data_IF_318977537891
#
_entry.id   IF_318977537891
#
_cell.length_a   1.000
_cell.length_b   1.000
_cell.length_c   1.000
_cell.angle_alpha   90.00
_cell.angle_beta   90.00
_cell.angle_gamma   90.00
#
_symmetry.space_group_name_H-M   'P 1'
#
loop_
_entity.id
_entity.type
_entity.pdbx_description
1 polymer ?
#
# COMPACT_ATOMS: atom_id res chain seq x y z
N UNK A 1 -26.04 -49.04 -44.81
CA UNK A 1 -26.88 -48.17 -44.43
C UNK A 1 -27.87 -47.91 -43.56
N UNK A 2 -29.26 -48.27 -43.34
CA UNK A 2 -29.88 -48.52 -42.92
C UNK A 2 -29.69 -48.58 -41.19
N UNK A 3 -29.27 -49.58 -40.70
CA UNK A 3 -28.72 -50.14 -39.55
C UNK A 3 -27.61 -49.47 -38.75
N UNK A 4 -26.88 -49.12 -39.60
CA UNK A 4 -25.19 -48.44 -39.76
C UNK A 4 -26.21 -46.91 -39.54
N UNK A 5 -26.84 -46.13 -39.99
CA UNK A 5 -27.21 -44.79 -39.93
C UNK A 5 -28.00 -44.57 -38.00
N UNK A 6 -28.72 -46.04 -37.91
CA UNK A 6 -29.64 -46.22 -36.23
C UNK A 6 -28.79 -46.52 -35.03
N UNK A 7 -27.44 -46.82 -35.51
CA UNK A 7 -26.39 -46.70 -34.97
C UNK A 7 -25.40 -45.71 -34.47
N UNK A 8 -25.51 -44.87 -35.38
CA UNK A 8 -24.63 -44.00 -35.65
C UNK A 8 -25.48 -43.03 -34.63
N UNK A 9 -27.18 -42.85 -34.94
CA UNK A 9 -27.81 -41.90 -34.40
C UNK A 9 -27.79 -42.19 -32.69
N UNK A 10 -27.49 -43.48 -32.45
CA UNK A 10 -27.28 -43.69 -30.86
C UNK A 10 -26.24 -43.39 -30.82
N UNK A 11 -25.47 -43.34 -30.97
CA UNK A 11 -23.78 -43.51 -30.77
C UNK A 11 -23.41 -41.53 -30.61
N UNK A 12 -24.21 -40.87 -31.24
CA UNK A 12 -24.49 -39.45 -30.96
C UNK A 12 -25.16 -38.78 -30.41
N UNK A 13 -26.36 -39.79 -30.08
CA UNK A 13 -27.29 -39.29 -28.90
C UNK A 13 -26.53 -39.57 -27.29
N UNK A 14 -25.73 -40.46 -27.09
CA UNK A 14 -25.00 -40.87 -26.29
C UNK A 14 -23.51 -40.19 -26.04
N UNK A 15 -23.33 -39.40 -26.92
CA UNK A 15 -22.36 -38.71 -26.60
C UNK A 15 -22.83 -37.23 -26.71
N UNK A 16 -23.56 -36.67 -27.23
CA UNK A 16 -24.41 -35.01 -27.03
C UNK A 16 -24.66 -35.08 -25.78
N UNK A 17 -25.29 -36.25 -25.09
CA UNK A 17 -25.64 -36.85 -23.57
C UNK A 17 -24.50 -36.20 -22.60
N UNK A 18 -23.37 -36.99 -22.84
CA UNK A 18 -22.11 -37.19 -22.22
C UNK A 18 -21.58 -35.54 -22.01
N UNK A 19 -21.18 -34.89 -23.05
CA UNK A 19 -20.83 -33.50 -23.62
C UNK A 19 -21.87 -32.48 -22.74
N UNK A 20 -23.15 -32.47 -22.74
CA UNK A 20 -23.82 -31.79 -21.67
C UNK A 20 -23.82 -32.52 -20.25
N UNK A 21 -23.51 -33.71 -19.47
CA UNK A 21 -22.99 -34.39 -18.56
C UNK A 21 -21.83 -33.51 -18.29
N UNK A 22 -20.53 -33.53 -19.32
CA UNK A 22 -19.31 -32.57 -18.40
C UNK A 22 -19.52 -31.59 -19.19
N UNK A 23 -20.26 -30.78 -19.59
CA UNK A 23 -19.71 -29.02 -19.39
C UNK A 23 -21.01 -28.66 -18.57
N UNK A 24 -22.24 -29.45 -18.24
CA UNK A 24 -22.75 -29.00 -16.33
C UNK A 24 -21.98 -29.03 -15.46
N UNK A 25 -21.29 -29.98 -15.64
CA UNK A 25 -19.84 -30.58 -14.81
C UNK A 25 -18.78 -29.63 -14.37
N UNK A 26 -18.43 -29.24 -15.91
CA UNK A 26 -17.27 -27.69 -16.10
C UNK A 26 -17.69 -26.45 -15.64
N UNK A 27 -19.18 -26.19 -15.67
CA UNK A 27 -19.55 -25.27 -14.83
C UNK A 27 -19.78 -25.15 -13.30
N UNK A 28 -19.51 -26.56 -12.63
CA UNK A 28 -19.83 -26.65 -11.47
C UNK A 28 -18.15 -26.93 -10.76
N UNK A 29 -16.88 -27.37 -11.41
CA UNK A 29 -15.37 -26.79 -10.99
C UNK A 29 -16.20 -25.87 -10.12
N UNK A 30 -15.62 -26.25 -8.76
CA UNK A 30 -15.10 -24.60 -7.98
C UNK A 30 -13.77 -24.08 -8.82
N UNK A 31 -13.66 -22.95 -9.40
CA UNK A 31 -12.42 -22.05 -9.85
C UNK A 31 -11.78 -22.08 -8.20
N UNK A 32 -10.64 -22.85 -8.57
CA UNK A 32 -9.89 -22.87 -7.54
C UNK A 32 -8.68 -21.58 -6.99
N UNK A 33 -9.97 -20.51 -7.25
CA UNK A 33 -9.37 -19.64 -7.25
C UNK A 33 -9.27 -19.82 -5.46
N UNK A 34 -8.01 -19.26 -4.92
CA UNK A 34 -8.60 -19.46 -3.31
C UNK A 34 -9.82 -18.62 -2.76
N UNK A 35 -10.74 -19.60 -2.60
CA UNK A 35 -11.76 -18.59 -1.83
C UNK A 35 -11.17 -18.22 -0.78
N UNK A 36 -11.27 -16.65 -1.23
CA UNK A 36 -11.00 -15.21 -0.11
C UNK A 36 -11.84 -15.39 0.30
N UNK A 37 -12.12 -16.27 1.84
CA UNK A 37 -12.78 -16.06 2.73
C UNK A 37 -13.54 -14.79 3.27
N UNK A 38 -14.69 -14.71 2.89
CA UNK A 38 -15.59 -13.51 2.98
C UNK A 38 -14.76 -12.74 3.75
N UNK A 39 -13.68 -11.63 3.39
CA UNK A 39 -13.17 -10.51 4.66
C UNK A 39 -14.21 -10.00 5.46
N UNK A 40 -14.02 -9.51 6.53
CA UNK A 40 -15.10 -8.86 7.13
C UNK A 40 -15.14 -7.69 6.40
N UNK A 41 -16.44 -7.75 5.64
CA UNK A 41 -16.82 -6.25 4.78
C UNK A 41 -16.78 -5.13 5.61
N UNK A 42 -16.88 -4.77 7.07
CA UNK A 42 -16.04 -3.82 7.63
C UNK A 42 -14.86 -3.21 8.67
N UNK A 43 -13.68 -4.91 8.69
CA UNK A 43 -12.72 -4.58 8.46
C UNK A 43 -11.94 -4.20 7.67
N UNK A 44 -12.25 -4.78 6.21
CA UNK A 44 -11.45 -4.63 5.08
C UNK A 44 -12.00 -3.92 4.34
N UNK A 45 -13.10 -2.93 4.82
CA UNK A 45 -13.80 -1.97 3.73
C UNK A 45 -12.83 -1.37 2.61
N UNK A 46 -11.26 -1.15 2.79
CA UNK A 46 -10.46 -0.50 2.03
C UNK A 46 -9.98 -1.65 0.96
N UNK A 47 -9.69 -2.73 1.67
CA UNK A 47 -9.09 -3.62 0.83
C UNK A 47 -10.28 -4.29 -0.53
N UNK A 48 -11.63 -4.27 0.07
CA UNK A 48 -12.52 -4.76 -0.96
C UNK A 48 -12.70 -3.34 -2.03
N UNK A 49 -12.86 -2.08 -1.34
CA UNK A 49 -12.85 -1.35 -2.64
C UNK A 49 -11.87 -1.34 -3.39
N UNK A 50 -10.86 -1.40 -2.83
CA UNK A 50 -9.38 -1.15 -4.22
C UNK A 50 -10.18 -2.47 -4.38
N UNK A 51 -10.12 -4.19 -4.35
CA UNK A 51 -9.94 -4.96 -5.38
C UNK A 51 -11.34 -4.76 -6.59
N UNK A 52 -12.35 -4.25 -5.75
CA UNK A 52 -13.58 -3.94 -6.83
C UNK A 52 -13.02 -2.59 -7.88
N UNK A 53 -12.18 -1.96 -7.49
CA UNK A 53 -11.86 -0.73 -8.48
C UNK A 53 -10.95 -1.98 -9.54
N UNK A 54 -9.54 -2.51 -9.23
CA UNK A 54 -9.05 -3.75 -9.92
C UNK A 54 -10.20 -4.33 -11.31
N UNK A 55 -10.90 -4.95 -10.21
CA UNK A 55 -12.00 -5.79 -11.33
C UNK A 55 -12.54 -4.79 -12.37
N UNK A 56 -12.57 -3.55 -11.83
CA UNK A 56 -13.20 -2.62 -13.02
C UNK A 56 -12.52 -1.98 -14.19
N UNK A 57 -11.15 -2.32 -13.97
CA UNK A 57 -10.50 -1.18 -14.57
C UNK A 57 -9.23 -1.71 -15.42
N UNK A 58 -9.27 -3.10 -14.84
CA UNK A 58 -8.04 -4.25 -15.40
C UNK A 58 -8.75 -5.02 -16.32
N UNK A 59 -8.31 -5.02 -17.76
CA UNK A 59 -8.00 -6.45 -18.13
C UNK A 59 -6.94 -7.36 -18.43
N UNK A 60 -6.10 -7.22 -17.37
CA UNK A 60 -5.07 -8.26 -16.66
C UNK A 60 -4.98 -8.58 -15.35
N UNK A 61 -4.80 -9.55 -14.87
CA UNK A 61 -4.53 -10.00 -13.10
C UNK A 61 -3.68 -9.40 -12.17
N UNK A 62 -3.18 -8.30 -12.33
CA UNK A 62 -2.40 -7.40 -12.40
C UNK A 62 -2.63 -6.58 -10.26
N UNK A 63 -2.06 -6.43 -9.67
CA UNK A 63 -2.08 -6.21 -8.05
C UNK A 63 -1.82 -5.25 -7.99
N UNK A 64 -2.86 -3.97 -6.93
CA UNK A 64 -2.39 -2.93 -6.84
C UNK A 64 -2.12 -2.59 -4.96
N UNK A 65 -0.86 -1.79 -4.47
CA UNK A 65 -1.12 -1.40 -3.18
C UNK A 65 -1.25 -0.05 -3.22
N UNK A 66 -2.52 0.31 -1.82
CA UNK A 66 -2.46 1.63 -1.78
C UNK A 66 -1.92 1.81 -0.47
N UNK A 67 -1.62 2.99 -0.10
CA UNK A 67 -1.22 4.21 0.57
C UNK A 67 -2.18 4.92 1.44
N UNK A 68 -2.62 4.71 2.45
CA UNK A 68 -4.62 5.76 2.57
C UNK A 68 -4.10 6.18 3.71
N UNK A 69 -4.49 7.43 4.21
CA UNK A 69 -4.74 7.87 5.77
C UNK A 69 -5.62 9.15 5.96
N UNK A 70 -6.08 9.43 7.06
CA UNK A 70 -6.90 10.37 7.08
C UNK A 70 -6.58 10.78 8.77
N UNK A 71 -5.70 11.84 8.97
CA UNK A 71 -5.15 11.71 10.37
C UNK A 71 -5.65 13.39 10.77
N UNK A 72 -5.59 13.61 12.15
CA UNK A 72 -5.08 15.26 12.42
C UNK A 72 -4.25 15.41 13.46
N UNK A 73 -3.32 15.72 12.93
CA UNK A 73 -2.00 15.97 13.69
C UNK A 73 -2.13 16.69 15.20
N UNK A 74 -1.25 16.75 15.90
CA UNK A 74 -1.30 16.91 17.44
C UNK A 74 -1.52 18.39 17.35
N UNK A 75 -0.92 19.44 16.34
CA UNK A 75 -0.98 20.72 16.48
C UNK A 75 -2.80 21.38 15.71
N UNK A 76 -3.44 19.95 15.55
CA UNK A 76 -5.05 19.89 14.64
C UNK A 76 -4.95 19.48 13.65
N UNK A 77 -3.81 20.43 13.09
CA UNK A 77 -3.85 20.22 11.00
C UNK A 77 -4.27 19.14 11.23
N UNK A 78 -5.57 18.91 9.95
CA UNK A 78 -5.77 17.86 9.20
C UNK A 78 -5.05 17.19 8.08
N UNK A 79 -5.22 16.02 7.37
CA UNK A 79 -3.97 15.54 6.58
C UNK A 79 -5.07 14.45 5.82
N UNK A 80 -5.00 14.18 5.03
CA UNK A 80 -5.68 13.50 3.85
C UNK A 80 -4.90 13.02 2.96
N UNK A 81 -4.41 11.83 2.53
CA UNK A 81 -3.89 11.08 1.60
C UNK A 81 -4.19 9.85 1.16
N UNK A 82 -3.95 9.71 -0.18
CA UNK A 82 -4.31 8.30 -0.91
C UNK A 82 -3.28 8.38 -2.17
N UNK A 83 -2.22 7.16 -2.56
CA UNK A 83 -1.54 7.01 -3.09
C UNK A 83 -1.44 5.73 -3.38
N UNK A 84 -2.35 5.16 -4.99
CA UNK A 84 -2.02 3.82 -5.39
C UNK A 84 -0.61 3.45 -5.77
N UNK A 85 0.06 2.30 -5.97
CA UNK A 85 1.06 1.66 -6.71
C UNK A 85 0.74 0.83 -7.37
N UNK A 86 1.01 0.18 -8.83
CA UNK A 86 0.94 -1.21 -8.97
C UNK A 86 2.12 -2.11 -8.56
N UNK A 87 1.43 -3.22 -8.62
CA UNK A 87 2.73 -4.46 -8.10
C UNK A 87 3.40 -4.39 -9.33
N UNK A 88 3.09 -4.58 -10.40
CA UNK A 88 4.39 -4.82 -11.18
C UNK A 88 5.32 -3.42 -11.27
N UNK A 89 4.65 -2.03 -11.68
CA UNK A 89 5.67 -1.24 -11.56
C UNK A 89 6.79 -1.26 -10.49
N UNK A 90 6.01 -1.46 -8.95
CA UNK A 90 7.15 -1.14 -7.20
C UNK A 90 8.13 -2.72 -7.87
N UNK A 91 7.66 -4.16 -8.19
CA UNK A 91 8.89 -4.45 -8.56
C UNK A 91 9.75 -5.05 -9.22
N UNK A 92 9.28 -4.20 -10.46
CA UNK A 92 10.29 -3.61 -11.72
C UNK A 92 11.18 -2.24 -11.52
N UNK A 93 10.86 -1.93 -10.16
CA UNK A 93 11.53 -0.75 -10.05
C UNK A 93 12.91 -0.97 -9.30
N UNK A 94 14.00 0.09 -9.47
CA UNK A 94 15.23 -0.30 -8.86
C UNK A 94 15.06 -0.08 -7.01
N UNK A 95 14.96 -0.86 -6.14
CA UNK A 95 14.78 -0.63 -4.82
C UNK A 95 15.83 0.21 -4.30
N UNK A 96 17.30 0.28 -4.79
CA UNK A 96 18.25 0.95 -4.37
C UNK A 96 17.70 2.51 -3.88
N UNK A 97 16.95 2.79 -5.02
CA UNK A 97 16.33 3.80 -4.96
C UNK A 97 15.54 4.87 -3.99
N UNK A 98 15.20 3.85 -3.04
CA UNK A 98 14.29 3.83 -1.97
C UNK A 98 15.32 3.30 -0.75
N UNK A 99 16.30 2.59 -0.80
CA UNK A 99 17.28 2.59 0.28
C UNK A 99 17.57 3.71 1.08
N UNK A 100 17.85 4.72 0.96
CA UNK A 100 18.38 6.20 1.84
C UNK A 100 17.09 6.63 1.99
N UNK A 101 16.04 6.42 2.18
CA UNK A 101 14.48 7.27 2.32
C UNK A 101 14.32 6.43 3.43
N UNK A 102 14.40 4.75 3.25
CA UNK A 102 14.46 3.97 4.38
C UNK A 102 15.25 4.06 5.84
N UNK A 103 16.63 3.89 5.08
CA UNK A 103 17.60 4.00 5.84
C UNK A 103 17.28 5.51 6.93
N UNK A 104 17.00 6.81 6.54
CA UNK A 104 16.78 7.63 7.47
C UNK A 104 15.81 7.54 8.25
N UNK A 105 14.76 6.54 8.18
CA UNK A 105 13.67 6.17 9.55
C UNK A 105 14.51 5.62 10.62
N UNK A 106 15.79 4.31 9.92
CA UNK A 106 16.58 3.80 11.11
C UNK A 106 17.13 4.02 11.81
N UNK A 107 17.36 5.46 12.54
CA UNK A 107 17.73 6.08 13.38
C UNK A 107 16.54 6.73 14.85
N UNK A 108 16.88 6.40 16.19
CA UNK A 108 16.04 6.98 16.94
C UNK A 108 15.47 8.97 17.24
N UNK A 109 16.89 9.23 16.71
CA UNK A 109 17.65 10.99 16.97
C UNK A 109 16.31 11.09 15.69
N UNK A 110 16.46 11.05 14.70
CA UNK A 110 15.45 11.34 13.08
C UNK A 110 13.50 10.80 13.43
N UNK A 111 13.25 9.84 14.09
CA UNK A 111 12.17 9.35 14.36
C UNK A 111 11.72 10.54 15.41
N UNK A 112 12.55 10.63 16.02
CA UNK A 112 11.88 11.94 17.75
C UNK A 112 11.85 13.69 17.32
N UNK A 113 12.75 13.19 16.05
CA UNK A 113 12.58 14.61 15.17
C UNK A 113 11.40 15.07 14.43
N UNK A 114 10.96 14.03 13.97
CA UNK A 114 9.79 13.60 13.08
C UNK A 114 8.41 14.19 13.86
N UNK A 115 8.59 13.05 14.96
CA UNK A 115 7.39 12.85 16.18
C UNK A 115 7.41 14.91 16.72
N UNK A 116 8.39 15.36 16.91
CA UNK A 116 8.62 16.93 17.64
C UNK A 116 7.50 17.57 16.09
N UNK A 117 8.37 17.51 15.27
CA UNK A 117 7.74 18.78 14.17
C UNK A 117 6.38 18.49 13.46
N UNK A 118 5.91 16.75 13.68
CA UNK A 118 4.70 16.13 13.76
C UNK A 118 3.57 17.17 14.50
N UNK A 119 4.19 17.34 16.17
CA UNK A 119 3.54 17.92 17.11
C UNK A 119 3.72 19.22 17.43
N UNK A 120 4.24 19.93 16.03
CA UNK A 120 3.85 21.72 16.09
C UNK A 120 5.25 22.25 16.44
N UNK A 121 6.44 21.17 16.89
CA UNK A 121 7.63 21.81 17.05
C UNK A 121 8.46 22.00 15.96
N UNK A 122 8.87 23.67 15.17
CA UNK A 122 9.11 23.71 13.85
C UNK A 122 10.41 24.14 14.46
N UNK A 123 11.11 25.30 14.80
CA UNK A 123 12.12 25.82 15.15
C UNK A 123 13.59 24.64 15.63
N UNK A 124 14.23 25.23 15.30
CA UNK A 124 15.81 24.15 15.37
C UNK A 124 16.08 24.46 16.69
N UNK A 125 15.78 25.86 17.35
CA UNK A 125 16.01 26.13 19.12
C UNK A 125 15.26 25.07 19.66
N UNK A 126 13.37 25.14 19.04
CA UNK A 126 12.80 24.60 20.43
C UNK A 126 13.25 23.08 20.05
N UNK A 127 13.48 22.29 19.12
CA UNK A 127 14.02 21.36 18.68
C UNK A 127 15.62 20.94 19.57
N UNK A 128 16.12 21.71 19.92
CA UNK A 128 17.37 21.57 20.47
C UNK A 128 17.18 21.89 22.28
N UNK A 129 16.34 22.33 22.35
CA UNK A 129 16.01 22.59 23.68
C UNK A 129 15.14 20.95 24.37
N UNK A 130 14.82 20.21 23.19
CA UNK A 130 14.23 18.75 24.10
C UNK A 130 15.81 18.07 24.10
N UNK A 131 16.18 17.82 25.52
CA UNK A 131 17.44 17.25 25.47
C UNK A 131 17.46 15.68 25.24
N UNK A 132 16.55 15.48 24.53
CA UNK A 132 16.99 13.96 24.11
C UNK A 132 17.83 13.73 22.33
N UNK A 133 17.35 15.28 21.97
CA UNK A 133 18.55 15.06 20.59
C UNK A 133 19.50 15.50 20.09
N UNK A 134 20.93 15.37 21.60
CA UNK A 134 21.70 15.53 21.35
C UNK A 134 22.30 17.00 21.25
N UNK A 135 23.88 16.86 20.97
CA UNK A 135 24.28 18.29 20.60
C UNK A 135 23.52 19.24 19.20
N UNK A 136 23.81 20.33 19.65
CA UNK A 136 23.39 20.99 18.54
C UNK A 136 24.23 20.87 17.11
N UNK A 137 24.97 20.44 16.63
CA UNK A 137 25.95 19.85 15.87
C UNK A 137 25.00 18.59 15.29
N UNK A 138 25.03 17.52 16.32
CA UNK A 138 24.08 16.52 15.86
C UNK A 138 22.82 17.05 15.32
N UNK A 139 22.15 17.51 15.60
CA UNK A 139 20.44 17.93 15.32
C UNK A 139 20.60 18.57 14.03
N UNK A 140 21.43 19.29 13.72
CA UNK A 140 22.06 20.23 12.37
C UNK A 140 21.75 18.99 11.29
N UNK A 141 23.25 18.19 11.55
CA UNK A 141 23.54 17.01 11.17
C UNK A 141 22.17 15.60 10.59
N UNK A 142 21.15 15.51 12.12
CA UNK A 142 19.97 14.75 11.48
C UNK A 142 19.18 15.52 10.81
N UNK A 143 18.88 17.12 10.83
CA UNK A 143 17.72 17.96 10.07
C UNK A 143 18.38 17.45 8.64
N UNK A 144 19.37 17.89 8.62
CA UNK A 144 20.38 17.97 7.10
C UNK A 144 20.07 16.90 6.49
N UNK A 145 20.43 15.12 6.83
CA UNK A 145 19.76 13.69 6.25
C UNK A 145 18.51 13.99 5.91
N UNK A 146 17.13 14.31 7.07
CA UNK A 146 15.57 13.92 6.77
C UNK A 146 15.70 14.99 5.69
N UNK A 147 15.89 16.49 5.24
CA UNK A 147 16.05 17.14 4.28
C UNK A 147 16.43 16.74 2.91
N UNK A 148 17.65 15.77 3.11
CA UNK A 148 18.13 14.88 1.79
C UNK A 148 17.31 14.07 1.62
N UNK A 149 16.83 13.71 2.48
CA UNK A 149 16.09 12.04 1.85
C UNK A 149 13.86 12.84 1.87
N UNK A 150 14.04 14.26 2.06
CA UNK A 150 12.58 15.15 1.51
C UNK A 150 11.24 14.25 2.62
N UNK A 151 11.96 13.74 3.93
CA UNK A 151 11.28 13.48 4.88
C UNK A 151 10.47 14.96 5.78
N UNK A 152 11.83 15.68 5.52
CA UNK A 152 11.56 16.96 6.49
C UNK A 152 11.63 18.30 5.30
N UNK A 153 11.50 19.44 5.16
CA UNK A 153 11.67 20.46 4.64
C UNK A 153 11.73 22.13 5.08
N UNK A 154 12.96 22.76 4.62
CA UNK A 154 12.97 24.40 5.30
C UNK A 154 11.76 24.94 5.24
N UNK A 155 11.11 25.68 5.98
CA UNK A 155 9.69 26.45 5.83
C UNK A 155 9.98 27.46 6.15
N UNK A 156 11.45 28.18 6.71
CA UNK A 156 11.71 29.51 7.29
C UNK A 156 13.02 29.29 7.34
N UNK A 157 13.46 30.51 8.22
CA UNK A 157 15.24 30.20 8.37
C UNK A 157 15.29 29.28 9.72
N UNK A 158 16.21 28.71 9.95
CA UNK A 158 15.70 27.38 11.16
C UNK A 158 14.71 26.48 11.13
N UNK A 159 13.70 26.80 10.32
CA UNK A 159 12.47 26.36 10.91
C UNK A 159 12.20 25.01 9.52
N UNK A 160 11.17 24.23 10.02
CA UNK A 160 11.11 22.78 9.48
C UNK A 160 9.96 22.09 9.17
N UNK A 161 9.54 21.43 8.87
CA UNK A 161 8.27 21.08 8.47
C UNK A 161 8.22 19.69 7.54
N UNK A 162 7.18 19.00 8.04
CA UNK A 162 6.79 17.62 7.24
C UNK A 162 5.73 17.81 6.23
N UNK A 163 6.53 17.62 5.26
CA UNK A 163 5.84 17.62 3.77
C UNK A 163 4.65 17.07 3.90
N UNK A 164 3.32 17.81 3.72
CA UNK A 164 1.99 16.84 3.33
C UNK A 164 1.60 15.62 2.96
N UNK A 165 2.35 15.87 1.69
CA UNK A 165 2.52 14.50 0.81
C UNK A 165 3.67 13.39 1.68
N UNK A 166 4.06 13.67 2.61
CA UNK A 166 4.98 12.50 3.28
C UNK A 166 4.07 12.84 4.96
N UNK A 167 3.23 13.23 5.42
CA UNK A 167 2.45 12.62 6.76
C UNK A 167 2.11 11.76 6.88
N UNK A 168 1.00 11.24 5.65
CA UNK A 168 0.47 9.97 5.96
C UNK A 168 1.25 9.04 5.53
N UNK A 169 2.53 8.83 4.21
CA UNK A 169 3.11 7.94 4.15
C UNK A 169 4.19 7.57 5.41
N UNK A 170 4.96 8.72 5.81
CA UNK A 170 5.66 8.37 7.34
C UNK A 170 4.39 7.55 8.41
N UNK A 171 3.35 8.07 8.63
CA UNK A 171 2.99 6.97 9.68
C UNK A 171 1.90 5.77 9.59
N UNK A 172 2.05 5.56 8.11
CA UNK A 172 1.71 4.05 7.61
C UNK A 172 2.68 3.09 7.88
N UNK A 173 4.33 3.89 7.60
CA UNK A 173 5.54 2.92 7.76
C UNK A 173 5.32 2.79 9.48
N UNK A 174 5.06 3.43 10.22
CA UNK A 174 5.12 3.48 11.39
C UNK A 174 4.59 2.60 12.06
N UNK A 175 2.70 2.54 11.75
CA UNK A 175 1.90 1.21 11.74
C UNK A 175 2.03 -0.11 11.46
N UNK A 176 2.90 -0.51 10.30
CA UNK A 176 3.26 -1.08 9.21
C UNK A 176 5.17 -1.90 10.43
N UNK A 177 5.78 -1.27 11.53
CA UNK A 177 6.79 -1.61 12.60
C UNK A 177 6.15 -2.07 13.75
N UNK A 178 4.75 -2.35 14.00
CA UNK A 178 4.07 -2.52 14.64
C UNK A 178 4.46 -4.18 14.66
N UNK A 179 4.69 -4.92 16.00
CA UNK A 179 4.39 -6.27 16.35
C UNK A 179 2.88 -6.90 16.81
#
# INVERSE_FOLDING_TARGET
MAKEYERLATEIAELTKRVEELEGSTSKEPSVAPTAAKLDADTFWALNGLRARIEQNSSSDGGEVILLGSVTLPDGTPAAWQQGAETEALLESDWSDFAATFASLGHPVRLELLRHILAGTHSTAELGDQGSLGTTGQLHHHLRQLVATGWVRQSGRGSYEVPASRIVPLLVMMAGAQR
#
